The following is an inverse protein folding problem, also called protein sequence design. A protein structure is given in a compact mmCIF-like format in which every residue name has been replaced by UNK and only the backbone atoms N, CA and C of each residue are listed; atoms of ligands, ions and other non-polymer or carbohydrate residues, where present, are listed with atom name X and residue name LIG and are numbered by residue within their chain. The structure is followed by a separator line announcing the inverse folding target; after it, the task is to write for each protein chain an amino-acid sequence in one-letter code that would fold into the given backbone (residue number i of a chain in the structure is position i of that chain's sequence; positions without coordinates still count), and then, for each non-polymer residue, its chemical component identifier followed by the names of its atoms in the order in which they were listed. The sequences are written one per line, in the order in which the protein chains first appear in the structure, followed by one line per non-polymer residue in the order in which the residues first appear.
data_IF_934885076820
#
_entry.id   IF_934885076820
#
_cell.length_a   1.000
_cell.length_b   1.000
_cell.length_c   1.000
_cell.angle_alpha   90.00
_cell.angle_beta   90.00
_cell.angle_gamma   90.00
#
_symmetry.space_group_name_H-M   'P 1'
#
loop_
_entity.id
_entity.type
_entity.pdbx_description
1 polymer ?
#
# COMPACT_ATOMS: atom_id res chain seq x y z
N UNK A 1 -35.35 5.28 -0.32
CA UNK A 1 -34.23 4.22 0.94
C UNK A 1 -33.69 5.43 1.76
N UNK A 2 -34.05 5.32 2.85
CA UNK A 2 -32.83 6.01 4.03
C UNK A 2 -31.69 5.96 4.17
N UNK A 3 -31.45 7.49 5.00
CA UNK A 3 -29.80 7.85 4.51
C UNK A 3 -28.78 6.90 5.00
N UNK A 4 -28.96 5.59 6.20
CA UNK A 4 -28.45 4.71 6.75
C UNK A 4 -28.40 3.62 5.44
N UNK A 5 -29.91 3.15 4.74
CA UNK A 5 -29.38 2.20 3.52
C UNK A 5 -28.81 1.99 2.65
N UNK A 6 -28.39 3.51 2.07
CA UNK A 6 -27.75 3.90 1.20
C UNK A 6 -26.01 3.77 1.18
N UNK A 7 -25.45 3.43 2.61
CA UNK A 7 -24.10 3.23 2.96
C UNK A 7 -24.05 2.08 2.50
N UNK A 8 -25.12 0.82 3.08
CA UNK A 8 -25.02 -0.42 2.68
C UNK A 8 -24.26 -1.05 1.25
N UNK A 9 -24.30 0.05 0.17
CA UNK A 9 -23.94 -0.38 -1.06
C UNK A 9 -22.19 -0.32 -0.88
N UNK A 10 -21.17 0.43 0.12
CA UNK A 10 -20.25 0.98 -0.25
C UNK A 10 -19.21 -0.15 0.40
N UNK A 11 -18.18 -0.02 0.11
CA UNK A 11 -16.96 -1.06 0.21
C UNK A 11 -16.35 -0.78 1.60
N UNK A 12 -15.27 -1.25 2.25
CA UNK A 12 -14.88 -1.07 3.23
C UNK A 12 -14.03 0.15 3.55
N UNK A 13 -13.19 0.49 2.68
CA UNK A 13 -12.57 1.30 2.75
C UNK A 13 -13.03 2.44 1.80
N UNK A 14 -14.17 2.65 1.08
CA UNK A 14 -14.92 3.53 0.99
C UNK A 14 -15.66 4.31 2.23
N UNK A 15 -16.24 3.56 2.86
CA UNK A 15 -16.73 4.10 4.35
C UNK A 15 -15.85 4.70 4.91
N UNK A 16 -14.73 3.57 5.21
CA UNK A 16 -13.47 5.02 5.69
C UNK A 16 -13.22 6.07 5.63
N UNK A 17 -12.89 6.28 4.31
CA UNK A 17 -12.91 8.07 3.38
C UNK A 17 -14.00 8.58 3.98
N UNK A 18 -15.79 8.27 3.82
CA UNK A 18 -16.76 8.85 4.23
C UNK A 18 -16.21 9.11 5.55
N UNK A 19 -15.82 8.38 6.35
CA UNK A 19 -16.06 8.15 7.81
C UNK A 19 -15.01 9.70 8.20
N UNK A 20 -13.79 9.37 7.40
CA UNK A 20 -13.00 10.88 8.00
C UNK A 20 -13.49 12.21 7.32
N UNK A 21 -13.72 12.02 6.00
CA UNK A 21 -14.56 13.35 5.50
C UNK A 21 -15.56 14.13 6.37
N UNK A 22 -16.44 13.19 7.99
CA UNK A 22 -17.29 13.89 8.71
C UNK A 22 -16.36 13.80 9.89
N UNK A 23 -15.43 13.68 10.32
CA UNK A 23 -14.41 14.01 11.38
C UNK A 23 -13.91 15.60 10.49
N UNK A 24 -13.38 15.31 9.76
CA UNK A 24 -13.03 16.92 8.89
C UNK A 24 -13.89 17.45 8.96
N UNK A 25 -15.38 17.35 8.89
CA UNK A 25 -16.27 18.31 8.57
C UNK A 25 -16.78 18.75 10.40
N UNK A 26 -16.54 17.78 11.30
CA UNK A 26 -17.45 18.10 12.45
C UNK A 26 -16.25 18.89 13.17
N UNK A 27 -14.93 19.23 12.72
CA UNK A 27 -13.77 20.00 13.11
C UNK A 27 -13.75 21.60 12.62
N UNK A 28 -14.99 21.46 11.49
CA UNK A 28 -15.10 22.60 10.82
C UNK A 28 -16.70 23.25 10.76
N UNK A 29 -16.84 22.99 11.59
CA UNK A 29 -18.48 23.43 11.87
C UNK A 29 -20.01 22.83 11.60
N UNK A 30 -19.50 21.13 11.14
CA UNK A 30 -20.49 20.32 11.31
C UNK A 30 -21.39 20.04 10.07
N UNK A 31 -20.77 21.01 9.22
CA UNK A 31 -21.18 20.76 7.92
C UNK A 31 -20.68 20.44 6.42
N UNK A 32 -20.84 18.79 6.08
CA UNK A 32 -20.43 18.57 5.25
C UNK A 32 -20.73 18.45 4.18
N UNK A 33 -19.29 19.25 3.38
CA UNK A 33 -19.55 19.70 1.99
C UNK A 33 -18.46 18.52 0.89
N UNK A 34 -18.60 18.68 -0.42
CA UNK A 34 -17.86 18.23 -1.68
C UNK A 34 -16.29 18.41 -1.38
N UNK A 35 -16.09 19.14 -0.70
CA UNK A 35 -14.49 19.83 -0.11
C UNK A 35 -13.98 19.10 1.20
N UNK A 36 -14.59 18.46 2.24
CA UNK A 36 -14.45 17.57 3.03
C UNK A 36 -14.62 16.33 2.55
N UNK A 37 -14.93 16.10 1.74
CA UNK A 37 -15.36 14.26 1.06
C UNK A 37 -13.77 14.62 -0.03
N UNK A 38 -13.47 15.37 -0.65
CA UNK A 38 -11.74 15.63 -1.16
C UNK A 38 -10.83 15.71 -0.05
N UNK A 39 -11.10 16.88 0.99
CA UNK A 39 -10.34 16.62 1.51
C UNK A 39 -9.18 15.09 2.14
N UNK A 40 -10.54 14.16 2.55
CA UNK A 40 -10.42 12.87 2.38
C UNK A 40 -10.40 12.08 2.16
N UNK A 41 -10.37 12.36 0.39
CA UNK A 41 -9.08 11.92 -0.10
C UNK A 41 -8.02 12.22 -0.35
N UNK A 42 -7.45 13.65 0.04
CA UNK A 42 -5.90 14.07 0.20
C UNK A 42 -5.35 13.60 1.33
N UNK A 43 -6.25 13.63 2.05
CA UNK A 43 -5.46 13.21 3.81
C UNK A 43 -5.03 11.54 3.72
N UNK A 44 -5.76 10.54 3.09
CA UNK A 44 -5.84 9.06 3.20
C UNK A 44 -3.84 9.44 1.86
N UNK A 45 -2.97 9.01 3.14
CA UNK A 45 -1.81 9.01 2.45
C UNK A 45 -1.37 7.99 1.05
N UNK A 46 -2.35 7.31 1.09
CA UNK A 46 -2.95 6.05 0.21
C UNK A 46 -3.50 5.78 -0.76
N UNK A 47 -3.73 7.13 -1.54
CA UNK A 47 -5.20 7.18 -2.47
C UNK A 47 -4.27 7.10 -4.02
N UNK A 48 -4.79 5.97 -4.11
CA UNK A 48 -4.45 5.53 -5.71
C UNK A 48 -4.50 6.69 -6.63
N UNK A 49 -5.27 8.51 -6.00
CA UNK A 49 -5.28 9.47 -6.96
C UNK A 49 -3.75 10.41 -6.92
N UNK A 50 -3.21 9.99 -5.99
CA UNK A 50 -1.93 10.45 -6.04
C UNK A 50 -1.07 10.19 -7.30
N UNK A 51 -1.27 9.19 -7.78
CA UNK A 51 -0.51 9.26 -9.25
C UNK A 51 -1.26 10.17 -10.60
N UNK A 52 -2.75 10.35 -10.47
CA UNK A 52 -3.57 11.22 -11.19
C UNK A 52 -3.43 12.81 -11.04
N UNK A 53 -3.57 13.03 -9.43
CA UNK A 53 -3.40 14.08 -9.42
C UNK A 53 -2.27 14.77 -8.47
N UNK A 54 -1.88 16.09 -8.31
CA UNK A 54 -1.08 16.94 -7.42
C UNK A 54 -1.63 17.00 -5.79
N UNK A 55 -1.63 16.21 -5.26
CA UNK A 55 -2.27 16.18 -3.86
C UNK A 55 -1.78 17.47 -3.09
N UNK A 56 -0.43 17.62 -2.97
CA UNK A 56 -0.10 18.53 -2.21
C UNK A 56 -0.51 20.29 -2.78
N UNK A 57 -0.67 20.16 -4.09
CA UNK A 57 -0.82 21.21 -4.68
C UNK A 57 -2.69 21.54 -4.39
N UNK A 58 -3.37 20.54 -4.74
CA UNK A 58 -4.58 20.91 -4.17
C UNK A 58 -5.02 20.77 -2.52
N UNK A 59 -4.75 19.91 -1.53
CA UNK A 59 -4.61 20.05 -0.10
C UNK A 59 -4.31 21.67 -0.09
N UNK A 60 -2.70 22.01 -0.41
CA UNK A 60 -2.76 23.37 0.01
C UNK A 60 -3.94 24.34 -0.81
N UNK A 61 -4.32 24.15 -1.47
CA UNK A 61 -5.89 25.55 -1.90
C UNK A 61 -6.69 25.03 -1.34
N UNK A 62 -7.26 24.11 -0.75
CA UNK A 62 -8.15 23.54 -0.29
C UNK A 62 -8.22 24.62 1.39
N UNK A 63 -7.02 24.30 1.84
CA UNK A 63 -6.48 25.23 2.94
C UNK A 63 -6.47 27.16 2.75
N UNK A 64 -5.69 27.10 1.67
CA UNK A 64 -5.85 28.76 1.67
C UNK A 64 -6.73 29.50 1.12
N UNK A 65 -7.56 28.39 1.04
CA UNK A 65 -9.28 29.30 0.07
C UNK A 65 -10.33 28.91 0.72
N UNK A 66 -9.79 28.43 2.23
CA UNK A 66 -10.58 28.12 3.50
C UNK A 66 -11.89 27.33 2.60
N UNK A 67 -12.17 26.60 1.91
CA UNK A 67 -13.20 26.02 1.24
C UNK A 67 -13.42 24.98 2.35
N UNK A 68 -12.86 24.62 3.06
CA UNK A 68 -13.28 23.22 4.30
C UNK A 68 -13.74 24.01 5.40
N UNK A 69 -13.86 25.56 5.38
CA UNK A 69 -14.42 26.08 6.50
C UNK A 69 -13.37 26.39 7.50
N UNK A 70 -13.94 27.74 8.39
CA UNK A 70 -12.92 28.17 9.71
C UNK A 70 -13.04 27.00 10.41
N UNK A 71 -12.01 26.42 11.39
CA UNK A 71 -11.89 25.65 12.36
C UNK A 71 -12.90 26.05 13.48
N UNK A 72 -14.00 25.07 13.61
CA UNK A 72 -14.62 25.04 14.47
C UNK A 72 -15.76 23.98 14.87
N UNK A 73 -15.39 23.30 15.91
CA UNK A 73 -15.86 21.66 16.61
C UNK A 73 -17.23 21.92 16.54
N UNK A 74 -17.48 21.24 16.45
CA UNK A 74 -19.23 20.83 16.14
C UNK A 74 -19.56 19.31 17.04
N UNK A 75 -20.65 18.81 17.56
CA UNK A 75 -20.76 17.63 18.14
C UNK A 75 -21.80 16.74 17.22
N UNK A 76 -22.98 18.10 16.05
CA UNK A 76 -22.85 17.49 15.23
C UNK A 76 -22.91 17.56 13.76
N UNK A 77 -23.64 16.69 12.76
CA UNK A 77 -22.94 16.31 11.53
C UNK A 77 -24.18 16.74 10.68
N UNK A 78 -23.81 17.41 9.96
CA UNK A 78 -25.25 17.73 8.96
C UNK A 78 -24.33 17.18 7.00
N UNK A 79 -24.96 16.40 6.92
CA UNK A 79 -24.74 15.70 5.92
C UNK A 79 -25.85 16.96 4.22
N UNK A 80 -24.99 17.32 3.56
CA UNK A 80 -25.53 18.34 2.81
C UNK A 80 -26.11 17.33 1.49
N UNK A 81 -27.20 18.22 0.64
CA UNK A 81 -27.35 17.81 -0.44
C UNK A 81 -26.81 17.50 -1.10
N UNK A 82 -25.84 17.89 -1.50
CA UNK A 82 -24.49 17.82 -2.41
C UNK A 82 -24.20 16.79 -1.98
N UNK A 83 -23.66 16.49 -1.16
CA UNK A 83 -23.15 15.16 -1.05
C UNK A 83 -24.36 13.64 -1.00
N UNK A 84 -25.40 14.30 -0.62
CA UNK A 84 -26.28 12.80 -0.89
C UNK A 84 -26.42 12.70 -2.61
N UNK A 85 -26.48 13.98 -3.39
CA UNK A 85 -26.04 13.77 -4.91
C UNK A 85 -24.83 12.95 -5.23
N UNK A 86 -24.19 13.10 -4.71
CA UNK A 86 -22.29 12.26 -4.70
C UNK A 86 -22.92 11.03 -4.62
N UNK A 87 -22.94 10.84 -3.21
CA UNK A 87 -23.64 9.10 -2.95
C UNK A 87 -23.89 8.76 -3.62
N UNK A 88 -25.40 8.93 -4.28
CA UNK A 88 -26.47 8.56 -5.40
C UNK A 88 -25.44 8.22 -6.76
N UNK A 89 -24.85 9.22 -7.02
CA UNK A 89 -24.55 8.67 -8.05
C UNK A 89 -23.36 8.03 -7.95
N UNK A 90 -22.66 7.98 -6.85
CA UNK A 90 -21.80 6.51 -6.96
C UNK A 90 -22.02 5.32 -6.75
N UNK A 91 -23.34 5.01 -6.47
CA UNK A 91 -24.42 3.79 -6.48
C UNK A 91 -24.48 3.53 -8.15
N UNK A 92 -24.92 4.63 -8.87
CA UNK A 92 -24.63 4.62 -10.27
C UNK A 92 -24.18 3.81 -11.29
N UNK A 93 -22.70 4.32 -10.73
CA UNK A 93 -21.43 4.18 -11.34
C UNK A 93 -20.90 3.12 -10.94
N UNK A 94 -21.14 2.60 -10.27
CA UNK A 94 -20.89 1.25 -9.15
C UNK A 94 -22.01 0.30 -10.28
N UNK A 95 -23.04 0.24 -10.36
CA UNK A 95 -23.98 -0.61 -11.17
C UNK A 95 -23.78 -0.22 -12.57
N UNK A 96 -22.79 0.88 -13.68
CA UNK A 96 -23.07 1.15 -14.61
C UNK A 96 -21.23 -0.21 -15.15
N UNK A 97 -20.72 -0.01 -13.79
CA UNK A 97 -19.05 -0.56 -13.76
C UNK A 97 -19.72 -2.26 -13.34
N UNK A 98 -20.67 -2.59 -12.73
CA UNK A 98 -20.94 -3.93 -12.56
C UNK A 98 -20.21 -4.06 -11.04
N UNK A 99 -20.04 -3.57 -10.49
CA UNK A 99 -19.00 -3.74 -9.16
C UNK A 99 -19.89 -3.73 -8.20
N UNK A 100 -19.87 -5.17 -7.18
CA UNK A 100 -20.56 -5.97 -5.76
C UNK A 100 -21.31 -4.40 -4.92
N UNK A 101 -19.59 -3.56 -4.68
CA UNK A 101 -19.87 -2.12 -3.51
C UNK A 101 -19.61 -1.05 -4.54
N UNK A 102 -19.76 -0.41 -3.50
CA UNK A 102 -19.09 1.47 -4.39
C UNK A 102 -17.52 1.16 -3.76
N UNK A 103 -16.72 1.86 -4.37
CA UNK A 103 -15.44 1.53 -4.70
C UNK A 103 -14.87 2.96 -4.28
N UNK A 104 -13.91 3.30 -3.35
CA UNK A 104 -13.41 4.67 -3.76
C UNK A 104 -12.67 5.16 -5.37
N UNK A 105 -12.84 4.47 -5.98
CA UNK A 105 -13.02 5.18 -7.49
C UNK A 105 -14.16 5.28 -8.18
N UNK A 106 -15.14 5.26 -7.62
CA UNK A 106 -16.10 5.10 -8.08
C UNK A 106 -16.94 6.51 -7.22
N UNK A 107 -17.08 6.31 -6.10
CA UNK A 107 -17.11 7.60 -5.26
C UNK A 107 -16.02 9.12 -5.54
N UNK A 108 -14.85 8.71 -6.14
CA UNK A 108 -14.23 9.88 -6.62
C UNK A 108 -14.50 10.62 -7.92
N UNK A 109 -15.05 9.29 -8.99
CA UNK A 109 -15.50 10.17 -10.53
C UNK A 109 -16.67 10.28 -9.89
N UNK A 110 -17.81 10.29 -9.16
CA UNK A 110 -18.96 10.65 -8.40
C UNK A 110 -18.76 12.20 -8.11
N UNK A 111 -17.91 12.04 -7.07
CA UNK A 111 -17.03 13.68 -6.39
C UNK A 111 -16.74 14.57 -7.91
N UNK A 112 -15.82 13.92 -8.77
CA UNK A 112 -15.56 14.79 -9.59
C UNK A 112 -16.34 15.59 -10.52
N UNK A 113 -17.52 14.81 -10.62
CA UNK A 113 -19.23 15.61 -11.23
C UNK A 113 -19.64 16.62 -9.91
N UNK A 114 -19.23 16.70 -9.41
CA UNK A 114 -19.50 17.90 -8.35
C UNK A 114 -19.12 19.13 -8.85
N UNK A 115 -19.70 20.26 -9.36
CA UNK A 115 -19.51 21.36 -10.22
C UNK A 115 -18.55 22.38 -9.39
N UNK A 116 -18.03 22.48 -8.16
CA UNK A 116 -17.16 22.72 -7.12
C UNK A 116 -15.78 22.43 -7.51
N UNK A 117 -15.74 20.85 -7.42
CA UNK A 117 -14.69 19.77 -7.15
C UNK A 117 -14.56 19.88 -8.88
N UNK A 118 -15.22 19.71 -9.90
CA UNK A 118 -14.91 19.93 -11.35
C UNK A 118 -13.98 21.44 -11.66
N UNK A 119 -13.99 22.19 -11.26
CA UNK A 119 -13.69 23.30 -11.02
C UNK A 119 -12.85 23.67 -10.77
N UNK A 120 -12.32 22.98 -9.66
CA UNK A 120 -10.93 22.97 -8.63
C UNK A 120 -10.14 21.60 -9.16
N UNK A 121 -10.49 20.61 -9.93
CA UNK A 121 -9.67 20.07 -10.76
C UNK A 121 -9.29 20.33 -12.04
N UNK A 122 -9.97 21.33 -12.53
CA UNK A 122 -10.35 21.99 -13.64
C UNK A 122 -8.49 23.09 -13.89
N UNK A 123 -8.73 23.93 -12.60
CA UNK A 123 -7.61 24.51 -12.28
C UNK A 123 -6.38 24.37 -12.39
N UNK A 124 -6.05 22.85 -11.70
CA UNK A 124 -4.39 22.26 -11.83
C UNK A 124 -4.50 21.17 -12.67
N UNK A 125 -4.93 21.40 -14.21
CA UNK A 125 -4.86 20.55 -15.36
C UNK A 125 -5.34 19.22 -15.17
N UNK A 126 -6.08 19.01 -14.24
CA UNK A 126 -6.38 17.05 -13.81
C UNK A 126 -7.53 16.67 -14.75
N UNK A 127 -6.96 15.72 -15.54
CA UNK A 127 -7.47 15.45 -16.90
C UNK A 127 -8.22 13.56 -16.45
N UNK A 128 -9.34 13.88 -15.81
CA UNK A 128 -10.17 13.03 -15.57
C UNK A 128 -10.40 11.54 -16.35
N UNK A 129 -10.51 11.60 -17.87
CA UNK A 129 -10.71 11.12 -18.73
C UNK A 129 -9.42 10.02 -18.45
N UNK A 130 -7.99 10.72 -17.71
CA UNK A 130 -7.30 9.46 -18.45
C UNK A 130 -7.80 8.90 -16.94
N UNK A 131 -7.85 9.09 -15.92
CA UNK A 131 -8.12 8.93 -14.38
C UNK A 131 -9.50 7.55 -14.74
N UNK A 132 -10.03 7.98 -15.16
CA UNK A 132 -11.38 6.72 -15.77
C UNK A 132 -11.07 5.76 -16.64
N UNK A 133 -10.23 6.38 -17.43
CA UNK A 133 -9.54 5.31 -18.89
C UNK A 133 -8.77 4.05 -18.28
N UNK A 134 -7.83 4.48 -17.13
CA UNK A 134 -6.68 4.04 -16.11
C UNK A 134 -7.79 2.76 -15.49
N UNK A 135 -8.54 3.48 -14.29
CA UNK A 135 -9.59 2.72 -13.88
C UNK A 135 -10.05 1.66 -13.91
N UNK A 136 -10.48 2.00 -15.72
CA UNK A 136 -11.45 0.83 -16.22
C UNK A 136 -10.53 -0.07 -16.67
N UNK A 137 -9.61 0.30 -16.99
CA UNK A 137 -8.12 -1.57 -17.57
C UNK A 137 -7.85 -1.86 -16.68
N UNK A 138 -6.85 -0.87 -15.37
CA UNK A 138 -6.56 -1.78 -14.24
C UNK A 138 -7.83 -2.48 -13.01
N UNK A 139 -8.92 -2.26 -13.41
CA UNK A 139 -10.07 -2.46 -12.65
C UNK A 139 -9.94 -2.17 -11.30
N UNK A 140 -10.88 -2.06 -9.92
CA UNK A 140 -10.41 -1.87 -8.96
C UNK A 140 -10.58 -3.23 -8.37
N UNK A 141 -9.66 -3.70 -7.77
CA UNK A 141 -10.01 -4.99 -6.67
C UNK A 141 -9.49 -3.94 -5.06
N UNK A 142 -10.45 -4.08 -4.43
CA UNK A 142 -10.35 -3.77 -2.86
C UNK A 142 -8.95 -4.46 -2.51
N UNK A 143 -8.79 -5.55 -2.68
CA UNK A 143 -7.70 -6.31 -2.11
C UNK A 143 -6.11 -6.07 -2.35
N UNK A 144 -6.15 -5.51 -3.52
CA UNK A 144 -5.40 -4.68 -4.41
C UNK A 144 -4.97 -3.62 -3.68
N UNK A 145 -6.15 -2.72 -3.48
CA UNK A 145 -6.03 -1.32 -3.10
C UNK A 145 -5.58 -1.21 -1.55
N UNK A 146 -5.59 -2.08 -1.24
CA UNK A 146 -5.50 -2.40 0.51
C UNK A 146 -3.65 -2.39 0.82
N UNK A 147 -3.34 -3.56 -0.24
CA UNK A 147 -2.08 -4.18 -0.55
C UNK A 147 -1.12 -2.68 -1.18
N UNK A 148 -1.47 -2.23 -1.79
CA UNK A 148 -0.63 -0.56 -2.36
C UNK A 148 -1.04 0.36 -1.89
N UNK A 149 -2.00 0.53 -0.49
CA UNK A 149 -1.84 1.54 0.56
C UNK A 149 -1.01 1.04 1.75
N UNK A 150 -1.11 -0.06 1.95
CA UNK A 150 0.41 -0.72 2.82
C UNK A 150 1.69 -0.91 2.23
N UNK A 151 2.01 -0.42 0.65
CA UNK A 151 3.23 -0.80 0.38
C UNK A 151 3.49 0.86 0.51
N UNK A 152 2.74 1.97 0.43
CA UNK A 152 3.24 3.29 0.18
C UNK A 152 3.45 3.50 2.06
N UNK A 153 2.38 3.15 2.77
CA UNK A 153 3.09 3.07 4.63
C UNK A 153 4.42 2.56 4.41
N UNK A 154 5.03 1.52 3.58
CA UNK A 154 6.61 0.42 3.48
C UNK A 154 7.14 2.04 3.37
N UNK A 155 7.26 2.51 2.12
CA UNK A 155 7.69 3.49 1.76
C UNK A 155 8.58 4.48 2.32
N UNK A 156 7.15 5.15 3.12
CA UNK A 156 7.85 5.73 4.37
C UNK A 156 8.33 5.98 5.87
N UNK A 157 7.79 4.78 5.95
CA UNK A 157 8.36 3.91 7.21
C UNK A 157 9.90 3.65 7.01
N UNK A 158 10.18 3.02 5.91
CA UNK A 158 11.93 3.13 5.48
C UNK A 158 12.06 4.28 5.45
N UNK A 159 11.68 5.26 4.87
CA UNK A 159 12.47 6.20 4.51
C UNK A 159 12.73 7.53 5.65
N UNK A 160 11.76 7.12 7.04
CA UNK A 160 11.70 8.03 8.01
C UNK A 160 13.25 6.83 8.95
N UNK A 161 12.93 6.11 9.06
CA UNK A 161 13.76 4.99 9.92
C UNK A 161 14.77 4.75 9.52
N UNK A 162 15.32 4.62 7.87
CA UNK A 162 16.48 4.18 7.33
C UNK A 162 17.14 5.52 6.48
N UNK A 163 17.20 6.76 7.01
CA UNK A 163 17.86 8.32 6.46
C UNK A 163 18.62 8.07 5.32
N UNK A 164 18.68 8.50 4.50
CA UNK A 164 19.61 8.47 3.32
C UNK A 164 19.26 7.20 2.37
N UNK A 165 19.98 6.42 1.51
CA UNK A 165 19.97 5.25 0.76
C UNK A 165 18.57 5.19 -0.58
N UNK A 166 18.31 6.86 -0.66
CA UNK A 166 17.15 6.87 -1.89
C UNK A 166 17.12 5.96 -2.94
N UNK A 167 18.41 5.22 -3.55
CA UNK A 167 18.42 4.71 -4.55
C UNK A 167 18.17 3.17 -4.44
N UNK A 168 18.50 2.81 -3.17
CA UNK A 168 18.26 1.23 -2.76
C UNK A 168 16.81 0.89 -2.58
N UNK A 169 16.17 2.42 -1.53
CA UNK A 169 14.69 2.58 -1.10
C UNK A 169 13.72 2.54 -2.30
N UNK A 170 14.38 3.01 -3.89
CA UNK A 170 13.38 3.26 -4.93
C UNK A 170 13.50 1.76 -5.64
N UNK A 171 14.75 1.35 -5.87
CA UNK A 171 14.82 -0.19 -6.34
C UNK A 171 14.06 -1.24 -5.45
N UNK A 172 14.13 -1.51 -4.31
CA UNK A 172 13.27 -1.87 -3.13
C UNK A 172 11.55 -2.08 -3.64
N UNK A 173 11.23 -1.03 -3.31
CA UNK A 173 10.02 -0.49 -3.46
C UNK A 173 9.49 -0.47 -4.87
N UNK A 174 10.60 -0.62 -5.90
CA UNK A 174 9.49 -0.87 -7.18
C UNK A 174 9.57 -2.13 -7.35
N UNK A 175 10.28 -3.25 -6.61
CA UNK A 175 10.21 -5.32 -7.22
C UNK A 175 8.87 -5.18 -5.68
N UNK A 176 9.10 -4.68 -4.89
CA UNK A 176 7.71 -4.64 -4.41
C UNK A 176 6.50 -4.58 -4.64
N UNK A 177 5.99 -3.54 -5.44
CA UNK A 177 5.10 -2.80 -5.89
C UNK A 177 4.75 -3.98 -7.34
N UNK A 178 5.68 -4.09 -7.78
CA UNK A 178 5.45 -5.22 -9.55
C UNK A 178 4.68 -6.29 -8.75
N UNK A 179 5.38 -6.98 -7.86
CA UNK A 179 5.17 -8.34 -7.30
C UNK A 179 3.29 -8.23 -6.46
N UNK A 180 3.29 -7.27 -5.65
CA UNK A 180 2.17 -7.14 -5.04
C UNK A 180 0.89 -6.52 -6.06
N UNK A 181 1.10 -6.15 -7.25
CA UNK A 181 0.18 -5.81 -8.63
C UNK A 181 0.17 -7.14 -9.24
N UNK A 182 0.31 -8.08 -9.21
CA UNK A 182 0.61 -9.15 -9.77
C UNK A 182 1.14 -9.01 -11.04
N UNK A 183 2.39 -8.27 -10.84
CA UNK A 183 2.84 -8.14 -12.45
C UNK A 183 4.41 -8.89 -12.98
N UNK A 184 4.46 -9.89 -11.79
CA UNK A 184 5.33 -10.84 -11.77
C UNK A 184 5.40 -11.88 -12.94
N UNK A 185 5.98 -12.00 -13.74
CA UNK A 185 6.38 -12.71 -14.60
C UNK A 185 6.88 -14.09 -14.29
N UNK A 186 7.08 -14.29 -13.16
CA UNK A 186 7.46 -15.20 -12.69
C UNK A 186 7.00 -15.94 -11.16
N UNK A 187 5.86 -15.97 -11.10
CA UNK A 187 5.56 -16.24 -9.69
C UNK A 187 5.78 -17.28 -9.05
N UNK A 188 6.89 -18.42 -9.27
CA UNK A 188 7.62 -19.62 -8.78
C UNK A 188 8.44 -19.17 -8.18
N UNK A 189 9.27 -17.95 -8.33
CA UNK A 189 10.21 -17.39 -7.37
C UNK A 189 9.65 -16.56 -6.62
N UNK A 190 10.95 -16.18 -5.64
CA UNK A 190 10.97 -15.04 -4.54
C UNK A 190 10.07 -14.01 -4.72
N UNK A 191 9.18 -12.78 -3.96
CA UNK A 191 8.51 -11.75 -4.11
C UNK A 191 9.48 -10.59 -4.09
N UNK A 192 10.86 -11.43 -4.01
CA UNK A 192 11.95 -10.04 -4.20
C UNK A 192 13.24 -10.73 -3.71
N UNK A 193 14.19 -10.74 -4.71
CA UNK A 193 15.81 -11.19 -4.10
C UNK A 193 16.44 -10.14 -4.17
N UNK A 194 17.66 -9.61 -2.79
CA UNK A 194 17.77 -8.44 -3.14
C UNK A 194 19.19 -8.46 -2.13
N UNK A 195 20.49 -8.00 -3.21
CA UNK A 195 22.05 -8.19 -2.75
C UNK A 195 22.59 -6.59 -2.16
N UNK A 196 22.33 -6.72 -0.84
CA UNK A 196 22.49 -4.98 -0.12
C UNK A 196 24.14 -5.11 -0.14
N UNK A 197 24.74 -4.44 -0.51
CA UNK A 197 26.23 -4.18 -0.46
C UNK A 197 26.53 -2.66 0.20
N UNK A 198 27.66 -2.87 0.61
CA UNK A 198 28.19 -1.54 2.16
C UNK A 198 28.72 -1.67 3.09
N UNK A 199 29.22 -0.98 3.78
CA UNK A 199 30.33 -1.04 5.13
C UNK A 199 28.88 -1.47 6.23
N UNK A 200 29.58 -2.30 7.26
CA UNK A 200 28.62 -1.97 8.67
C UNK A 200 28.16 -1.04 9.10
N UNK A 201 26.55 -1.09 9.47
CA UNK A 201 26.03 0.09 10.37
C UNK A 201 25.55 0.95 9.02
N UNK A 202 25.52 0.78 7.65
CA UNK A 202 24.71 1.19 6.79
C UNK A 202 22.91 0.77 6.90
N UNK A 203 22.72 0.46 7.86
CA UNK A 203 21.38 0.12 8.33
C UNK A 203 20.78 -1.32 6.77
N UNK A 204 21.04 -1.63 6.21
CA UNK A 204 20.98 -3.02 5.65
C UNK A 204 20.05 -4.33 6.09
N UNK A 205 20.50 -4.30 7.50
CA UNK A 205 19.80 -5.01 8.11
C UNK A 205 18.49 -4.92 8.48
N UNK A 206 18.21 -3.32 9.18
CA UNK A 206 17.00 -2.64 9.30
C UNK A 206 16.06 -2.59 8.45
N UNK A 207 16.75 -2.21 7.04
CA UNK A 207 15.64 -3.07 5.26
C UNK A 207 14.75 -4.08 5.59
N UNK A 208 15.63 -5.22 5.90
CA UNK A 208 14.92 -6.23 5.60
C UNK A 208 14.01 -6.36 6.77
N UNK A 209 14.62 -5.68 8.02
CA UNK A 209 13.35 -5.71 9.50
C UNK A 209 12.52 -5.09 8.45
N UNK A 210 12.13 -3.82 8.39
CA UNK A 210 11.32 -3.07 7.71
C UNK A 210 10.13 -3.47 7.01
N UNK A 211 10.90 -4.45 5.69
CA UNK A 211 10.11 -5.76 5.14
C UNK A 211 9.11 -6.58 5.62
N UNK A 212 10.32 -6.95 6.62
CA UNK A 212 9.63 -7.96 7.20
C UNK A 212 8.30 -8.14 8.02
N UNK A 213 8.13 -6.81 8.69
CA UNK A 213 7.14 -6.25 9.58
C UNK A 213 6.10 -6.08 8.75
N UNK A 214 6.69 -5.31 7.39
CA UNK A 214 5.05 -5.25 6.22
C UNK A 214 4.36 -6.32 5.58
N UNK A 215 4.94 -7.38 5.52
CA UNK A 215 4.76 -9.01 4.86
C UNK A 215 3.73 -9.50 6.06
N UNK A 216 4.47 -9.67 7.19
CA UNK A 216 3.93 -10.60 7.92
C UNK A 216 2.79 -9.73 8.73
N UNK A 217 1.98 -8.87 8.31
CA UNK A 217 1.43 -7.99 9.06
C UNK A 217 1.13 -7.64 10.56
N UNK A 218 2.37 -7.39 10.62
CA UNK A 218 3.06 -7.18 12.35
C UNK A 218 3.50 -8.68 12.84
N UNK A 219 3.33 -9.27 12.70
CA UNK A 219 3.82 -10.80 13.18
C UNK A 219 5.27 -10.86 13.02
N UNK A 220 5.98 -10.39 12.28
CA UNK A 220 7.56 -9.85 12.34
C UNK A 220 8.31 -11.79 12.25
N UNK A 221 8.21 -12.11 10.78
CA UNK A 221 8.50 -13.31 10.37
C UNK A 221 9.70 -13.13 9.41
N UNK A 222 10.74 -12.62 10.40
CA UNK A 222 12.05 -13.02 9.70
C UNK A 222 13.02 -13.61 10.46
N UNK A 223 13.60 -14.99 9.01
CA UNK A 223 14.35 -15.40 9.63
C UNK A 223 16.18 -14.75 9.24
N UNK A 224 17.16 -14.81 10.19
CA UNK A 224 18.60 -14.30 9.94
C UNK A 224 19.18 -15.09 10.26
N UNK A 225 19.81 -15.44 9.31
CA UNK A 225 21.08 -16.82 9.10
C UNK A 225 22.87 -15.70 8.93
N UNK A 226 23.59 -15.98 10.37
CA UNK A 226 24.85 -15.46 9.94
C UNK A 226 25.68 -15.96 8.84
N UNK A 227 26.19 -16.21 7.77
CA UNK A 227 26.23 -17.04 7.17
C UNK A 227 27.97 -17.02 7.28
N UNK A 228 28.61 -16.45 8.60
CA UNK A 228 30.00 -16.67 8.74
C UNK A 228 29.91 -18.35 10.03
N UNK A 229 28.71 -18.73 10.13
CA UNK A 229 29.05 -20.00 10.98
C UNK A 229 28.83 -20.88 10.03
N UNK A 230 28.70 -20.77 8.39
CA UNK A 230 29.01 -21.83 7.30
C UNK A 230 30.01 -21.91 6.50
N UNK A 231 31.50 -21.97 6.76
CA UNK A 231 32.95 -21.45 5.96
C UNK A 231 33.27 -22.60 5.38
N UNK A 232 32.57 -24.07 6.27
CA UNK A 232 33.91 -24.88 5.60
C UNK A 232 32.35 -26.19 4.71
N UNK A 233 33.36 -26.67 4.32
CA UNK A 233 32.83 -27.20 2.92
C UNK A 233 31.93 -28.48 3.77
N UNK A 234 31.94 -29.03 4.94
CA UNK A 234 30.84 -29.77 6.11
C UNK A 234 29.95 -29.28 6.39
N UNK A 235 29.82 -28.05 6.60
CA UNK A 235 29.04 -27.03 7.12
C UNK A 235 27.58 -27.03 6.16
N UNK A 236 27.27 -27.43 4.81
CA UNK A 236 26.53 -27.58 3.69
C UNK A 236 24.98 -28.37 4.70
N UNK A 237 25.14 -29.55 5.12
CA UNK A 237 24.06 -30.32 5.68
C UNK A 237 23.47 -29.65 6.61
N UNK A 238 24.24 -28.99 7.84
CA UNK A 238 24.03 -28.32 8.91
C UNK A 238 23.30 -27.00 8.47
N UNK A 239 23.84 -26.52 7.90
CA UNK A 239 22.84 -25.01 7.09
C UNK A 239 21.75 -25.47 6.46
N UNK A 240 21.35 -26.67 5.65
CA UNK A 240 20.15 -27.41 4.65
C UNK A 240 19.26 -27.35 6.05
N UNK A 241 19.73 -28.25 6.78
CA UNK A 241 19.00 -28.67 8.00
C UNK A 241 17.94 -27.29 8.95
N UNK A 242 18.90 -26.66 9.22
CA UNK A 242 18.58 -25.27 9.93
C UNK A 242 17.63 -24.79 8.78
N UNK A 243 18.27 -24.20 7.91
CA UNK A 243 17.19 -23.61 7.13
C UNK A 243 15.94 -24.18 7.10
N UNK A 244 15.68 -25.63 6.40
CA UNK A 244 14.55 -26.45 6.00
C UNK A 244 13.56 -26.29 7.25
N UNK A 245 14.32 -26.35 8.51
CA UNK A 245 13.37 -26.30 10.20
C UNK A 245 13.07 -25.24 10.22
N UNK A 246 13.40 -23.73 10.34
CA UNK A 246 13.30 -22.90 10.79
C UNK A 246 11.94 -22.16 9.33
N UNK A 247 12.36 -22.43 8.00
CA UNK A 247 11.17 -22.23 7.42
C UNK A 247 9.70 -23.06 7.66
N UNK A 248 9.57 -24.61 8.14
CA UNK A 248 8.89 -25.22 8.45
C UNK A 248 7.94 -24.64 9.39
N UNK A 249 9.02 -23.98 10.59
CA UNK A 249 8.01 -23.46 11.81
C UNK A 249 7.26 -22.15 11.18
N UNK A 250 8.04 -21.54 10.55
CA UNK A 250 7.34 -20.35 10.38
C UNK A 250 6.18 -20.53 9.38
N UNK A 251 5.80 -21.76 8.25
CA UNK A 251 5.12 -22.44 7.50
C UNK A 251 3.74 -22.86 8.27
N UNK A 252 4.19 -23.05 9.63
CA UNK A 252 3.27 -23.98 10.50
C UNK A 252 2.08 -23.46 10.97
N UNK A 253 2.84 -22.09 10.95
CA UNK A 253 2.09 -20.77 11.75
C UNK A 253 1.05 -20.05 10.52
N UNK A 254 0.17 -21.02 9.78
CA UNK A 254 -0.56 -20.35 8.53
C UNK A 254 0.22 -19.07 8.40
N UNK A 255 1.51 -18.36 8.38
CA UNK A 255 1.62 -17.40 7.55
C UNK A 255 2.28 -17.31 6.45
N UNK A 256 1.64 -17.20 4.97
CA UNK A 256 1.54 -17.04 4.00
C UNK A 256 3.47 -16.23 3.52
N UNK A 257 3.27 -15.45 4.38
CA UNK A 257 4.39 -13.95 3.90
C UNK A 257 5.45 -13.92 4.90
N UNK A 258 6.83 -13.94 4.34
CA UNK A 258 7.94 -14.40 5.61
C UNK A 258 9.39 -13.37 4.56
N UNK A 259 10.12 -12.61 5.49
CA UNK A 259 11.58 -12.64 4.79
C UNK A 259 12.99 -13.24 5.55
N UNK A 260 13.33 -13.92 4.37
CA UNK A 260 15.15 -14.59 4.68
C UNK A 260 15.80 -13.83 4.76
N UNK A 261 16.75 -13.43 5.93
CA UNK A 261 18.36 -13.07 5.58
C UNK A 261 19.77 -13.53 6.04
N UNK A 262 20.22 -13.49 4.90
CA UNK A 262 21.68 -14.33 4.47
C UNK A 262 22.31 -13.29 4.93
N UNK A 263 22.95 -12.57 6.36
CA UNK A 263 24.21 -11.49 6.67
C UNK A 263 25.29 -12.13 6.51
N UNK A 264 26.20 -11.65 5.92
CA UNK A 264 28.22 -11.80 5.49
C UNK A 264 27.81 -12.91 4.32
N UNK A 265 27.17 -13.18 3.57
CA UNK A 265 26.72 -14.28 2.75
C UNK A 265 28.52 -14.46 2.00
N UNK A 266 28.92 -13.44 1.82
CA UNK A 266 30.73 -13.36 1.41
C UNK A 266 31.49 -14.27 2.28
N UNK A 267 30.78 -14.63 3.31
CA UNK A 267 32.06 -15.43 4.35
C UNK A 267 31.36 -16.90 3.82
N UNK A 268 30.16 -17.10 3.81
CA UNK A 268 29.81 -18.80 3.85
C UNK A 268 30.56 -19.29 2.46
N UNK A 269 30.63 -20.70 2.59
CA UNK A 269 31.62 -21.48 1.78
C UNK A 269 30.61 -21.30 0.52
N UNK A 270 31.61 -21.75 -0.96
CA UNK A 270 30.96 -21.05 -2.04
C UNK A 270 29.91 -22.30 -2.24
N UNK A 271 30.07 -23.98 -1.75
CA UNK A 271 28.80 -24.56 -2.17
C UNK A 271 27.61 -24.11 -1.53
N UNK A 272 27.48 -23.53 -0.69
CA UNK A 272 26.01 -23.24 -0.16
C UNK A 272 25.89 -21.65 -1.01
N UNK A 273 26.32 -21.31 -1.76
CA UNK A 273 26.03 -19.61 -2.41
C UNK A 273 25.99 -20.01 -3.95
N UNK A 274 26.16 -21.51 -4.67
CA UNK A 274 25.74 -21.72 -5.27
C UNK A 274 24.18 -22.65 -5.52
N UNK A 275 24.10 -23.55 -4.06
CA UNK A 275 22.94 -24.00 -3.95
C UNK A 275 21.86 -22.38 -3.50
N UNK A 276 22.15 -21.54 -3.26
CA UNK A 276 21.37 -20.69 -2.69
C UNK A 276 21.04 -20.28 -4.02
N UNK A 277 21.78 -20.03 -5.45
CA UNK A 277 21.08 -19.30 -6.42
C UNK A 277 20.23 -20.26 -7.08
N UNK A 278 20.50 -21.37 -7.44
CA UNK A 278 19.14 -22.09 -7.98
C UNK A 278 18.22 -22.14 -6.92
N UNK A 279 18.19 -22.41 -5.89
CA UNK A 279 16.52 -22.52 -4.93
C UNK A 279 16.26 -21.12 -4.92
N UNK A 280 17.01 -20.03 -4.85
CA UNK A 280 16.04 -19.02 -5.18
C UNK A 280 15.78 -18.53 -6.65
N UNK A 281 16.11 -19.44 -7.72
CA UNK A 281 16.19 -19.27 -9.01
C UNK A 281 14.93 -20.02 -8.70
N UNK A 282 14.26 -21.10 -8.60
CA UNK A 282 13.30 -21.66 -7.88
C UNK A 282 12.08 -21.63 -6.46
N UNK A 283 12.45 -20.48 -6.60
CA UNK A 283 11.80 -19.79 -5.53
C UNK A 283 11.56 -20.87 -4.05
N UNK A 284 12.05 -22.06 -3.76
CA UNK A 284 11.85 -23.00 -2.76
C UNK A 284 13.47 -23.86 -2.35
N UNK A 285 13.63 -24.00 -1.58
CA UNK A 285 14.36 -25.15 -0.77
C UNK A 285 14.03 -26.55 -0.45
N UNK A 286 14.97 -27.33 -0.92
CA UNK A 286 14.97 -28.51 -0.80
C UNK A 286 14.31 -29.10 0.91
N UNK A 287 13.67 -29.55 0.68
CA UNK A 287 12.87 -30.37 2.46
C UNK A 287 12.17 -28.89 2.70
N UNK A 288 11.64 -27.82 2.33
CA UNK A 288 10.59 -26.75 2.75
C UNK A 288 8.86 -27.12 2.43
N UNK A 289 9.08 -28.03 1.79
CA UNK A 289 7.51 -28.24 1.51
C UNK A 289 6.64 -29.11 2.53
#
# INVERSE_FOLDING_TARGET
MGKEKILNEFSKSTLEIFKEAKEIALEHGGKMSPYHLMAAFLSEENNLLRHFIPIRKIGSALRSEKMIGKKRVSNTIIITENIQSILKRAVKIKQKNKNKKVTPPELFLALAEDKKISELLKSFNINLNKFNAEMTKIGFDEQKYNKIKRLNLLDKYIERNIPGQCKARKKVMSVLRMVKLGLDIKPERPDGVFLFLGPVGTGKYSMAKAIAKYFSDGKFNLLNFDMDLYQDAWDFDKFLDILSHNIRSINGDKSEEGVIVFNKIDLTHPSIVNFMVDALGKGRFPGTD
#
